data_IF_345001812495
#
_entry.id   IF_345001812495
#
_cell.length_a   1.000
_cell.length_b   1.000
_cell.length_c   1.000
_cell.angle_alpha   90.00
_cell.angle_beta   90.00
_cell.angle_gamma   90.00
#
_symmetry.space_group_name_H-M   'P 1'
#
loop_
_entity.id
_entity.type
_entity.pdbx_description
1 polymer ?
#
# COMPACT_ATOMS: atom_id res chain seq x y z
N UNK A 1 3.31 14.92 12.78
CA UNK A 1 2.98 15.42 11.38
C UNK A 1 2.83 13.84 10.67
N UNK A 2 2.49 12.96 11.27
CA UNK A 2 2.13 11.62 10.87
C UNK A 2 0.98 11.58 9.79
N UNK A 3 -0.04 12.54 9.86
CA UNK A 3 -1.21 12.38 9.11
C UNK A 3 -1.02 13.86 8.58
N UNK A 4 0.05 14.10 7.83
CA UNK A 4 0.24 14.60 6.45
C UNK A 4 0.01 13.59 5.35
N UNK A 5 -1.25 13.18 4.50
CA UNK A 5 -1.18 12.57 4.58
C UNK A 5 -1.79 11.92 2.85
N UNK A 6 -2.86 11.22 3.02
CA UNK A 6 -3.38 10.80 1.77
C UNK A 6 -4.51 11.99 1.90
N UNK A 7 -4.50 12.89 0.93
CA UNK A 7 -5.63 13.86 0.52
C UNK A 7 -6.22 12.60 -0.79
N UNK A 8 -6.71 11.25 -0.25
CA UNK A 8 -6.96 10.86 -1.10
C UNK A 8 -8.31 9.44 -0.73
N UNK A 9 -9.14 9.00 -1.80
CA UNK A 9 -9.80 8.39 -1.73
C UNK A 9 -9.18 6.70 -1.95
N UNK A 10 -9.35 6.02 -0.87
CA UNK A 10 -9.25 4.14 -0.84
C UNK A 10 -10.12 3.42 -1.43
N UNK A 11 -10.68 2.96 -2.75
CA UNK A 11 -11.41 2.17 -3.30
C UNK A 11 -10.86 0.74 -3.17
N UNK A 12 -11.82 -0.02 -2.42
CA UNK A 12 -11.91 -1.31 -2.26
C UNK A 12 -12.19 -2.25 -3.62
N UNK A 13 -11.23 -2.81 -4.20
CA UNK A 13 -11.59 -3.79 -5.82
C UNK A 13 -12.45 -4.72 -5.30
N UNK A 14 -13.86 -5.16 -5.57
CA UNK A 14 -13.98 -6.26 -5.63
C UNK A 14 -14.11 -7.35 -6.51
N UNK A 15 -13.75 -8.23 -6.12
CA UNK A 15 -13.47 -9.63 -7.08
C UNK A 15 -14.01 -9.81 -8.60
N UNK A 16 -14.05 -8.61 -9.60
CA UNK A 16 -14.36 -8.74 -10.73
C UNK A 16 -14.08 -7.51 -11.69
N UNK A 17 -13.26 -7.51 -12.95
CA UNK A 17 -13.56 -6.48 -13.49
C UNK A 17 -14.70 -5.44 -13.69
N UNK A 18 -14.66 -4.56 -13.09
CA UNK A 18 -15.66 -3.45 -13.01
C UNK A 18 -15.50 -2.39 -13.44
N UNK A 19 -16.18 -2.29 -15.11
CA UNK A 19 -15.98 -1.00 -15.89
C UNK A 19 -16.54 0.14 -14.98
N UNK A 20 -17.21 0.10 -13.93
CA UNK A 20 -17.18 1.48 -12.80
C UNK A 20 -16.28 1.91 -12.15
N UNK A 21 -15.17 1.18 -11.86
CA UNK A 21 -14.46 1.25 -11.08
C UNK A 21 -13.35 2.92 -11.67
N UNK A 22 -13.17 2.88 -12.88
CA UNK A 22 -12.94 3.86 -13.47
C UNK A 22 -13.95 4.90 -13.31
N UNK A 23 -14.82 5.19 -13.73
CA UNK A 23 -15.69 5.85 -13.67
C UNK A 23 -15.36 6.22 -12.04
N UNK A 24 -14.99 5.72 -10.86
CA UNK A 24 -15.08 5.76 -9.67
C UNK A 24 -13.29 6.48 -9.41
N UNK A 25 -12.95 6.38 -10.47
CA UNK A 25 -11.28 6.77 -10.03
C UNK A 25 -11.88 8.36 -10.37
N UNK A 26 -12.27 8.68 -11.55
CA UNK A 26 -12.23 9.77 -12.25
C UNK A 26 -13.26 10.81 -11.50
N UNK A 27 -14.34 10.46 -10.72
CA UNK A 27 -15.05 11.26 -9.81
C UNK A 27 -14.20 11.67 -8.90
N UNK A 28 -13.15 11.04 -7.99
CA UNK A 28 -12.36 11.16 -7.44
C UNK A 28 -11.51 11.94 -7.71
N UNK A 29 -10.68 11.87 -8.99
CA UNK A 29 -9.76 13.02 -9.01
C UNK A 29 -10.43 14.04 -10.12
N UNK A 30 -11.38 14.38 -10.07
CA UNK A 30 -12.48 15.51 -10.98
C UNK A 30 -13.06 16.36 -9.18
N UNK A 31 -13.30 15.47 -7.83
CA UNK A 31 -13.10 16.38 -6.49
C UNK A 31 -11.73 17.14 -6.13
N UNK A 32 -10.97 16.99 -7.17
CA UNK A 32 -9.07 17.32 -6.32
C UNK A 32 -8.90 16.29 -5.73
N UNK A 33 -9.12 15.44 -4.97
CA UNK A 33 -8.63 14.51 -4.59
C UNK A 33 -7.56 13.24 -5.17
N UNK A 34 -6.59 12.40 -4.61
CA UNK A 34 -5.85 11.43 -4.99
C UNK A 34 -6.68 9.85 -5.01
N UNK A 35 -6.34 9.32 -6.23
CA UNK A 35 -7.22 7.81 -6.06
C UNK A 35 -6.07 7.03 -5.82
N UNK A 36 -6.57 6.01 -4.91
CA UNK A 36 -6.23 5.19 -4.29
C UNK A 36 -7.00 3.60 -4.64
N UNK A 37 -6.14 2.44 -4.59
CA UNK A 37 -6.85 0.91 -4.91
C UNK A 37 -6.43 0.03 -3.80
N UNK A 38 -7.22 -0.80 -2.98
CA UNK A 38 -6.51 -2.13 -2.52
C UNK A 38 -6.98 -2.99 -2.80
N UNK A 39 -5.60 -3.76 -3.25
CA UNK A 39 -5.87 -5.58 -3.70
C UNK A 39 -5.65 -6.44 -2.36
N UNK A 40 -6.73 -7.08 -2.30
CA UNK A 40 -6.54 -8.31 -1.74
C UNK A 40 -5.53 -9.32 -1.59
N UNK A 41 -5.33 -10.21 -1.01
CA UNK A 41 -4.50 -11.41 -0.76
C UNK A 41 -4.92 -11.87 -2.13
N UNK A 42 -6.09 -12.55 -2.21
CA UNK A 42 -6.72 -13.27 -3.31
C UNK A 42 -6.67 -12.19 -4.66
N UNK A 43 -6.41 -11.06 -4.52
CA UNK A 43 -6.46 -10.11 -5.78
C UNK A 43 -5.01 -10.03 -6.61
N UNK A 44 -5.03 -10.78 -8.05
CA UNK A 44 -4.06 -10.60 -8.67
C UNK A 44 -3.99 -8.91 -9.32
N UNK A 45 -2.47 -8.79 -9.66
CA UNK A 45 -2.57 -7.21 -10.14
C UNK A 45 -3.00 -6.95 -11.53
N UNK A 46 -2.69 -8.32 -12.05
CA UNK A 46 -3.64 -8.27 -13.96
C UNK A 46 -4.99 -7.79 -13.56
N UNK A 47 -5.91 -7.75 -12.68
CA UNK A 47 -7.08 -7.15 -12.46
C UNK A 47 -7.80 -5.81 -12.34
N UNK A 48 -6.25 -4.66 -11.78
CA UNK A 48 -5.95 -3.61 -11.76
C UNK A 48 -5.26 -2.74 -12.91
N UNK A 49 -4.45 -3.81 -13.71
CA UNK A 49 -3.49 -2.88 -14.99
C UNK A 49 -3.76 -2.42 -15.59
N UNK A 50 -5.12 -1.95 -16.34
CA UNK A 50 -5.52 -1.15 -16.82
C UNK A 50 -6.02 0.21 -16.22
N UNK A 51 -6.01 0.00 -14.66
CA UNK A 51 -6.54 1.33 -14.00
C UNK A 51 -5.16 2.06 -13.67
N UNK A 52 -3.42 1.51 -13.94
CA UNK A 52 -2.43 1.89 -12.75
C UNK A 52 -1.99 3.08 -13.18
N UNK A 53 -2.09 3.68 -14.52
CA UNK A 53 -1.78 5.42 -15.39
C UNK A 53 -2.71 5.87 -14.34
N UNK A 54 -3.98 5.84 -13.65
CA UNK A 54 -4.98 6.98 -13.62
C UNK A 54 -4.49 6.96 -11.76
N UNK A 55 -3.81 5.96 -11.26
CA UNK A 55 -3.91 5.79 -9.76
C UNK A 55 -2.72 6.62 -9.03
N UNK A 56 -2.97 7.24 -7.76
CA UNK A 56 -2.06 7.92 -6.86
C UNK A 56 -1.24 6.93 -6.07
N UNK A 57 -1.97 5.87 -6.02
CA UNK A 57 -1.45 5.04 -5.22
C UNK A 57 -1.99 3.22 -4.87
N UNK A 58 -1.48 2.73 -4.62
CA UNK A 58 -1.82 0.85 -4.73
C UNK A 58 -1.48 0.56 -3.35
N UNK A 59 -2.49 -0.18 -3.07
CA UNK A 59 -2.41 -0.68 -1.58
C UNK A 59 -2.54 -2.11 -1.61
N UNK A 60 -1.55 -2.54 -1.21
CA UNK A 60 -0.93 -3.88 -0.82
C UNK A 60 -1.10 -4.96 0.22
N UNK A 61 -2.78 -5.82 0.55
CA UNK A 61 -2.93 -5.94 1.71
C UNK A 61 -2.27 -7.38 1.95
N UNK A 62 -1.78 -7.30 3.05
CA UNK A 62 -0.67 -8.39 3.51
C UNK A 62 -1.18 -9.11 4.76
N UNK A 63 -2.49 -9.12 5.03
CA UNK A 63 -3.53 -9.85 5.80
C UNK A 63 -4.78 -10.05 4.93
N UNK A 64 -5.81 -11.00 5.34
CA UNK A 64 -7.20 -10.98 5.15
C UNK A 64 -7.55 -9.85 5.98
N UNK A 65 -8.35 -9.04 4.94
CA UNK A 65 -9.15 -7.67 5.61
C UNK A 65 -10.07 -8.33 6.41
N UNK A 66 -10.26 -7.76 7.67
CA UNK A 66 -11.36 -7.94 8.75
C UNK A 66 -10.90 -7.88 10.23
N UNK A 67 -9.74 -8.02 10.33
CA UNK A 67 -9.50 -7.64 12.35
C UNK A 67 -7.71 -7.71 12.21
N UNK A 68 -7.55 -7.58 13.24
CA UNK A 68 -5.77 -6.68 13.44
C UNK A 68 -5.47 -8.31 14.45
N UNK A 69 -3.76 -7.81 14.11
CA UNK A 69 -3.09 -9.15 14.64
C UNK A 69 -2.87 -10.17 13.84
N UNK A 70 -2.78 -9.82 12.27
CA UNK A 70 -3.10 -11.30 11.78
C UNK A 70 -1.05 -11.47 11.38
N UNK A 71 -0.78 -12.41 11.08
CA UNK A 71 0.63 -12.89 10.34
C UNK A 71 0.79 -12.41 9.32
N UNK A 72 1.84 -11.68 9.05
CA UNK A 72 2.36 -10.78 7.84
C UNK A 72 2.29 -11.97 6.13
N UNK A 73 1.78 -11.91 5.65
CA UNK A 73 1.93 -12.59 4.56
C UNK A 73 2.85 -12.64 3.30
N UNK A 74 3.73 -12.75 3.66
CA UNK A 74 4.88 -12.71 3.07
C UNK A 74 5.28 -12.79 1.44
N UNK A 75 4.76 -14.01 0.92
CA UNK A 75 4.17 -13.82 -0.31
C UNK A 75 3.23 -12.67 -1.02
N UNK A 76 2.99 -12.02 -0.60
CA UNK A 76 2.03 -10.71 -1.20
C UNK A 76 3.18 -10.00 -1.37
N UNK A 77 4.64 -9.98 -1.41
CA UNK A 77 5.75 -9.16 -2.23
C UNK A 77 5.76 -9.13 -2.97
N UNK A 78 5.49 -10.31 -3.74
CA UNK A 78 5.19 -10.58 -5.23
C UNK A 78 4.47 -9.81 -5.90
N UNK A 79 3.61 -9.00 -5.79
CA UNK A 79 2.64 -8.29 -6.02
C UNK A 79 3.32 -6.85 -5.94
N UNK A 80 4.03 -6.46 -4.72
CA UNK A 80 4.98 -5.44 -4.41
C UNK A 80 6.03 -4.99 -5.52
N UNK A 81 6.68 -6.03 -6.07
CA UNK A 81 7.57 -6.45 -6.98
C UNK A 81 6.89 -6.35 -8.39
N UNK A 82 6.52 -6.80 -8.80
CA UNK A 82 4.89 -6.85 -10.14
C UNK A 82 4.79 -5.12 -9.80
N UNK A 83 4.52 -4.79 -9.23
CA UNK A 83 4.08 -3.11 -9.32
C UNK A 83 5.02 -2.35 -9.59
N UNK A 84 6.10 -2.35 -8.99
CA UNK A 84 7.21 -1.55 -8.90
C UNK A 84 7.87 -1.36 -10.65
N UNK A 85 7.75 -3.24 -10.52
CA UNK A 85 8.35 -3.30 -12.58
C UNK A 85 7.30 -2.78 -13.42
N UNK A 86 5.93 -2.25 -13.13
CA UNK A 86 5.13 -1.80 -14.40
C UNK A 86 5.39 -0.54 -13.93
N UNK A 87 5.93 -0.14 -12.51
CA UNK A 87 5.68 1.54 -12.34
C UNK A 87 6.72 2.15 -13.32
N UNK A 88 7.66 1.19 -12.77
CA UNK A 88 9.17 1.86 -13.81
C UNK A 88 9.18 1.12 -15.45
N UNK A 89 8.82 0.08 -15.62
CA UNK A 89 8.38 0.22 -17.60
C UNK A 89 7.36 1.36 -17.99
N UNK A 90 6.23 1.32 -17.52
CA UNK A 90 5.18 2.68 -17.89
C UNK A 90 5.15 3.88 -17.46
N UNK A 91 6.58 3.82 -16.57
CA UNK A 91 7.13 5.45 -16.45
C UNK A 91 5.50 6.24 -15.48
N UNK A 92 5.26 5.43 -14.52
CA UNK A 92 4.00 5.37 -13.70
C UNK A 92 4.09 6.32 -12.47
N UNK A 93 3.37 6.51 -11.83
CA UNK A 93 4.21 7.60 -10.51
C UNK A 93 3.13 7.22 -9.01
N UNK A 94 2.36 6.49 -9.39
CA UNK A 94 1.78 5.67 -8.30
C UNK A 94 2.49 4.97 -6.91
N UNK A 95 2.89 5.42 -5.57
CA UNK A 95 2.96 5.16 -4.87
C UNK A 95 2.75 3.56 -4.06
N UNK A 96 3.26 2.43 -3.64
CA UNK A 96 3.14 1.39 -3.12
C UNK A 96 3.01 1.20 -1.83
N UNK A 97 1.78 1.08 -1.57
CA UNK A 97 1.80 0.77 0.81
C UNK A 97 0.97 -0.34 0.56
N UNK A 98 1.85 -1.36 1.70
CA UNK A 98 1.37 -2.42 2.58
C UNK A 98 0.78 -2.14 3.88
N UNK A 99 -0.08 -2.69 3.97
CA UNK A 99 -0.95 -2.85 5.24
C UNK A 99 -1.22 -4.44 5.42
N UNK A 100 -0.77 -4.64 6.80
CA UNK A 100 -0.91 -5.50 7.22
C UNK A 100 0.39 -6.62 7.89
N UNK A 101 0.37 -6.64 9.07
CA UNK A 101 1.39 -7.54 10.43
C UNK A 101 2.71 -6.87 10.16
N UNK A 102 2.96 -5.35 9.74
CA UNK A 102 4.28 -4.63 9.83
C UNK A 102 4.75 -4.99 10.97
N UNK A 103 6.23 -5.11 11.65
CA UNK A 103 6.56 -5.08 12.41
C UNK A 103 7.90 -4.73 11.90
N UNK A 104 8.95 -3.95 12.93
CA UNK A 104 10.68 -3.81 12.74
C UNK A 104 10.85 -4.82 12.02
N UNK A 105 10.82 -6.21 11.78
CA UNK A 105 11.43 -7.23 10.77
C UNK A 105 10.86 -7.21 9.59
N UNK A 106 9.35 -7.10 9.36
CA UNK A 106 8.54 -7.41 8.32
C UNK A 106 8.95 -6.28 7.23
N UNK A 107 9.17 -4.78 7.86
CA UNK A 107 8.90 -3.72 7.16
C UNK A 107 10.06 -3.50 6.42
N UNK A 108 11.33 -4.33 6.55
CA UNK A 108 12.77 -4.49 5.89
C UNK A 108 11.83 -5.29 4.45
N UNK A 109 11.23 -6.53 4.79
CA UNK A 109 10.80 -6.91 3.78
C UNK A 109 10.31 -6.17 2.91
N UNK A 110 9.31 -5.30 3.73
CA UNK A 110 7.89 -4.61 2.71
C UNK A 110 9.30 -3.52 1.46
N UNK A 111 10.20 -2.64 2.13
CA UNK A 111 11.18 -1.57 1.82
C UNK A 111 11.65 -2.34 0.50
N UNK A 112 12.31 -3.74 0.91
CA UNK A 112 13.46 -4.22 -0.05
C UNK A 112 12.71 -4.72 -1.48
N UNK A 113 11.40 -4.78 -1.11
CA UNK A 113 10.45 -5.23 -2.48
C UNK A 113 9.97 -3.84 -3.02
N UNK A 114 10.07 -2.88 -2.78
CA UNK A 114 9.93 -1.68 -3.38
C UNK A 114 8.45 -0.69 -2.67
N UNK A 115 8.35 -1.12 -1.51
CA UNK A 115 6.79 -0.46 -0.99
C UNK A 115 7.35 0.95 -0.38
N UNK A 116 6.66 2.10 -0.09
CA UNK A 116 7.36 3.22 0.17
C UNK A 116 6.31 4.03 0.96
N UNK A 117 5.36 3.41 1.18
CA UNK A 117 4.06 4.05 2.46
C UNK A 117 3.71 2.18 3.02
N UNK A 118 4.01 2.43 4.39
CA UNK A 118 3.53 2.17 5.57
C UNK A 118 2.43 2.08 6.15
N UNK A 119 1.59 0.78 6.36
CA UNK A 119 0.82 1.20 7.36
C UNK A 119 0.88 -0.02 8.53
N UNK A 120 1.00 0.77 9.83
CA UNK A 120 1.53 -0.27 10.53
C UNK A 120 0.99 0.23 12.02
N UNK A 121 -0.28 -0.24 12.71
CA UNK A 121 -1.01 -0.45 13.97
C UNK A 121 -0.54 -0.93 14.69
N UNK A 122 -0.92 -2.26 15.30
CA UNK A 122 -0.63 -3.00 16.15
C UNK A 122 1.10 -2.51 17.24
N UNK A 123 2.21 -3.19 15.74
CA UNK A 123 3.49 -2.56 16.15
C UNK A 123 3.57 -1.19 16.16
N UNK A 124 3.08 -0.34 16.29
CA UNK A 124 3.54 0.96 16.68
C UNK A 124 2.65 0.94 17.90
N UNK A 125 1.17 1.10 18.02
CA UNK A 125 0.53 1.44 19.16
C UNK A 125 0.25 0.27 20.19
N UNK A 126 1.19 -0.70 20.19
CA UNK A 126 0.91 -1.78 20.84
C UNK A 126 2.85 -1.71 21.88
N UNK A 127 3.26 -0.69 21.23
CA UNK A 127 4.72 -0.46 21.56
C UNK A 127 4.68 -0.08 23.40
N UNK A 128 5.78 -0.39 23.96
CA UNK A 128 6.25 0.33 25.28
C UNK A 128 6.20 2.09 24.68
N UNK A 129 6.99 2.04 23.87
CA UNK A 129 7.48 3.60 23.64
C UNK A 129 7.15 3.85 22.23
N UNK A 130 6.22 4.32 21.78
CA UNK A 130 5.34 4.41 20.34
C UNK A 130 6.42 5.36 19.36
N UNK A 131 7.20 6.78 19.97
CA UNK A 131 7.78 7.33 19.70
C UNK A 131 9.13 6.63 19.17
N UNK A 132 9.81 5.83 20.28
CA UNK A 132 10.98 5.22 19.68
C UNK A 132 10.33 3.87 18.51
N UNK A 133 9.44 4.09 18.51
CA UNK A 133 9.32 3.08 17.33
C UNK A 133 8.76 3.52 16.28
N UNK A 134 8.27 4.99 16.14
CA UNK A 134 8.28 5.55 15.09
C UNK A 134 9.61 5.66 14.63
N UNK A 135 10.16 6.28 15.59
CA UNK A 135 11.78 6.72 14.94
C UNK A 135 12.87 5.32 14.78
N UNK A 136 12.42 4.36 14.77
CA UNK A 136 13.07 3.06 14.75
C UNK A 136 12.39 2.96 12.83
N UNK A 137 11.27 3.04 13.01
CA UNK A 137 10.71 2.80 11.47
C UNK A 137 11.19 3.97 10.19
N UNK A 138 11.68 5.02 10.84
CA UNK A 138 11.67 6.05 10.10
C UNK A 138 13.37 6.00 10.04
N UNK A 139 14.12 5.12 10.56
CA UNK A 139 15.16 5.16 10.57
C UNK A 139 15.68 3.64 9.86
N UNK A 140 14.57 2.79 9.63
CA UNK A 140 14.79 1.75 8.48
C UNK A 140 14.53 2.49 7.04
N UNK A 141 13.56 3.01 7.11
CA UNK A 141 13.24 3.56 6.01
C UNK A 141 14.36 4.39 5.22
N UNK A 142 14.87 5.03 6.04
CA UNK A 142 16.20 6.00 5.16
C UNK A 142 17.15 4.56 4.83
N UNK A 143 17.62 3.33 5.31
CA UNK A 143 18.12 2.54 4.87
C UNK A 143 17.85 2.27 3.25
N UNK A 144 16.93 2.31 3.04
CA UNK A 144 16.40 1.74 1.69
C UNK A 144 15.95 2.93 0.94
N UNK A 145 16.38 4.31 1.88
CA UNK A 145 16.10 5.83 0.62
C UNK A 145 15.22 6.28 0.61
N UNK A 146 14.37 5.46 1.48
CA UNK A 146 12.49 5.87 1.24
C UNK A 146 12.42 7.45 2.39
#
# INVERSE_FOLDING_TARGET
DIVKYYDGLLLRVPNRQNPEILEEVDKIKKCGMKAAIAVKPATPISEIKDLLSELDMVLVMTVEPGFGGQKFMEEQMEKVKELVKLREENNYKYDIEVDGGVNPETIKTCFASGANVIVAGSAVLGAKDISARVEEFAQIAKEYNI
#
